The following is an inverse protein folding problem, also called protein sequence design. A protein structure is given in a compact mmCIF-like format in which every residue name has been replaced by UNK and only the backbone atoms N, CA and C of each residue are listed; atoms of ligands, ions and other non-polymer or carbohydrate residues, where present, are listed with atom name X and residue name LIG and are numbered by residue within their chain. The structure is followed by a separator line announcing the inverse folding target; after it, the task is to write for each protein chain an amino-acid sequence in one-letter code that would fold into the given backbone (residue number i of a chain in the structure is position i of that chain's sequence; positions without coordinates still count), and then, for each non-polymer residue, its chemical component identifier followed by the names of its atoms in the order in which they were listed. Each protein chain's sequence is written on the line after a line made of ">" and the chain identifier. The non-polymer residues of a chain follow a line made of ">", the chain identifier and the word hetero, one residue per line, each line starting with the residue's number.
data_IF_085956070306
#
_entry.id   IF_085956070306
#
_cell.length_a   1.000
_cell.length_b   1.000
_cell.length_c   1.000
_cell.angle_alpha   90.00
_cell.angle_beta   90.00
_cell.angle_gamma   90.00
#
_symmetry.space_group_name_H-M   'P 1'
#
loop_
_entity.id
_entity.type
_entity.pdbx_description
1 polymer ?
#
# COMPACT_ATOMS: atom_id res chain seq x y z
N UNK A 1 9.84 -24.54 49.44
CA UNK A 1 9.20 -24.97 47.99
C UNK A 1 7.99 -23.60 47.66
N UNK A 2 7.77 -22.82 48.15
CA UNK A 2 6.92 -22.13 47.80
C UNK A 2 8.49 -20.81 46.58
N UNK A 3 9.12 -20.63 46.48
CA UNK A 3 10.08 -19.86 45.50
C UNK A 3 10.12 -20.31 44.27
N UNK A 4 10.08 -21.92 43.80
CA UNK A 4 9.77 -22.22 42.54
C UNK A 4 8.96 -21.99 41.75
N UNK A 5 7.45 -21.93 42.45
CA UNK A 5 6.30 -21.52 42.15
C UNK A 5 6.03 -19.86 41.52
N UNK A 6 6.70 -19.33 41.85
CA UNK A 6 7.19 -17.42 42.00
C UNK A 6 7.84 -17.54 40.38
N UNK A 7 8.79 -18.23 40.20
CA UNK A 7 9.77 -18.35 39.26
C UNK A 7 8.75 -18.56 38.01
N UNK A 8 8.02 -19.46 38.01
CA UNK A 8 7.44 -20.18 36.94
C UNK A 8 6.11 -19.24 36.54
N UNK A 9 5.36 -19.10 37.96
CA UNK A 9 4.85 -17.50 37.03
C UNK A 9 5.36 -16.39 36.63
N UNK A 10 6.38 -16.10 37.03
CA UNK A 10 7.01 -14.59 36.44
C UNK A 10 7.25 -14.94 34.76
N UNK A 11 7.86 -16.56 34.55
CA UNK A 11 8.32 -16.84 33.55
C UNK A 11 7.16 -16.72 32.30
N UNK A 12 5.98 -17.26 32.92
CA UNK A 12 4.72 -17.18 31.75
C UNK A 12 4.63 -15.65 31.89
N UNK A 13 4.75 -15.03 32.79
CA UNK A 13 4.15 -13.57 32.52
C UNK A 13 4.98 -12.79 31.42
N UNK A 14 6.03 -13.35 31.66
CA UNK A 14 7.08 -13.08 30.64
C UNK A 14 6.70 -13.20 29.34
N UNK A 15 6.77 -14.76 29.47
CA UNK A 15 6.25 -15.43 28.07
C UNK A 15 4.85 -14.83 27.28
N UNK A 16 3.75 -14.11 28.25
CA UNK A 16 2.50 -13.39 27.85
C UNK A 16 2.85 -12.78 27.10
N UNK A 17 3.55 -11.68 27.89
CA UNK A 17 4.43 -10.14 27.65
C UNK A 17 4.76 -10.12 26.62
N UNK A 18 5.66 -11.17 26.19
CA UNK A 18 6.36 -11.15 24.65
C UNK A 18 5.55 -11.83 23.43
N UNK A 19 4.74 -12.60 23.81
CA UNK A 19 3.72 -13.12 22.45
C UNK A 19 2.69 -11.79 22.07
N UNK A 20 2.19 -10.99 23.12
CA UNK A 20 1.49 -9.76 23.01
C UNK A 20 2.22 -8.82 22.28
N UNK A 21 3.43 -8.54 22.49
CA UNK A 21 4.48 -7.60 22.39
C UNK A 21 4.53 -7.92 20.34
N UNK A 22 4.75 -9.37 20.38
CA UNK A 22 4.91 -9.68 18.87
C UNK A 22 3.67 -9.72 17.94
N UNK A 23 3.03 -10.31 18.80
CA UNK A 23 1.03 -9.71 17.95
C UNK A 23 1.16 -8.48 17.29
N UNK A 24 1.37 -7.48 18.37
CA UNK A 24 1.38 -6.12 18.36
C UNK A 24 2.21 -5.66 16.80
N UNK A 25 3.69 -6.51 16.71
CA UNK A 25 4.53 -5.49 16.72
C UNK A 25 3.89 -6.26 14.36
N UNK A 26 3.47 -7.72 14.40
CA UNK A 26 2.54 -7.77 13.37
C UNK A 26 1.51 -7.03 13.23
N UNK A 27 0.59 -6.57 13.53
CA UNK A 27 -0.65 -5.97 13.38
C UNK A 27 -0.54 -4.72 13.00
N UNK A 28 1.13 -4.04 13.22
CA UNK A 28 1.77 -2.71 12.71
C UNK A 28 2.06 -2.70 11.71
N UNK A 29 2.61 -3.73 11.15
CA UNK A 29 3.26 -4.16 10.20
C UNK A 29 2.34 -4.25 9.09
N UNK A 30 1.24 -4.99 9.46
CA UNK A 30 -0.24 -4.92 8.50
C UNK A 30 -1.13 -3.79 7.78
N UNK A 31 -0.57 -2.91 8.84
CA UNK A 31 -1.34 -1.31 8.81
C UNK A 31 -0.45 -0.44 7.46
N UNK A 32 0.97 -0.44 8.10
CA UNK A 32 2.03 -0.25 7.27
C UNK A 32 1.94 -0.27 6.17
N UNK A 33 1.78 -1.84 5.45
CA UNK A 33 2.10 -2.46 4.02
C UNK A 33 0.98 -1.30 3.46
N UNK A 34 -0.12 -1.30 4.05
CA UNK A 34 -1.47 -0.51 2.99
C UNK A 34 -1.28 1.00 3.06
N UNK A 35 -0.94 1.25 4.25
CA UNK A 35 -1.06 3.43 4.59
C UNK A 35 0.82 3.55 3.80
N UNK A 36 1.85 3.24 3.83
CA UNK A 36 2.81 3.67 3.61
C UNK A 36 3.17 3.98 2.15
N UNK A 37 2.71 3.26 1.40
CA UNK A 37 2.67 3.13 0.16
C UNK A 37 1.21 4.34 -0.86
N UNK A 38 0.78 4.34 -0.33
CA UNK A 38 -0.41 5.27 -0.82
C UNK A 38 -0.36 6.87 -0.31
N UNK A 39 0.38 7.40 0.75
CA UNK A 39 0.72 8.28 1.20
C UNK A 39 2.07 9.22 0.94
N UNK A 40 3.05 8.43 0.38
CA UNK A 40 4.35 9.27 0.23
C UNK A 40 4.33 9.90 -0.59
N UNK A 41 4.45 11.08 -1.05
CA UNK A 41 4.33 12.24 -1.83
C UNK A 41 5.77 12.27 -2.68
N UNK A 42 6.93 11.42 -2.54
CA UNK A 42 7.98 11.90 -2.94
C UNK A 42 8.13 10.88 -4.08
N UNK A 43 7.41 9.50 -4.38
CA UNK A 43 7.71 8.25 -5.36
C UNK A 43 6.50 8.25 -5.78
N UNK A 44 6.73 7.56 -7.31
CA UNK A 44 5.47 6.90 -8.55
C UNK A 44 5.05 6.09 -7.59
N UNK A 45 3.54 6.06 -7.71
CA UNK A 45 2.58 5.41 -7.26
C UNK A 45 2.72 3.94 -8.22
N UNK A 46 3.08 4.31 -9.39
CA UNK A 46 3.18 3.29 -10.15
C UNK A 46 4.17 2.26 -10.48
N UNK A 47 5.38 2.85 -10.34
CA UNK A 47 7.05 2.12 -10.94
C UNK A 47 7.37 2.57 -9.39
N UNK A 48 7.63 3.35 -8.06
CA UNK A 48 7.99 3.58 -6.75
C UNK A 48 9.49 4.42 -7.03
N UNK A 49 9.70 5.19 -8.57
CA UNK A 49 10.74 5.91 -8.67
C UNK A 49 10.45 7.23 -7.44
N UNK A 50 11.94 7.58 -6.85
CA UNK A 50 11.91 9.00 -6.41
C UNK A 50 11.67 10.22 -7.09
N UNK A 51 11.48 10.99 -7.13
CA UNK A 51 11.30 12.52 -8.28
C UNK A 51 11.53 13.53 -7.07
N UNK A 52 11.72 14.64 -7.68
CA UNK A 52 11.65 15.89 -7.03
C UNK A 52 10.06 16.51 -7.17
N UNK A 53 9.59 17.06 -6.16
CA UNK A 53 8.25 17.29 -5.19
C UNK A 53 8.08 18.73 -6.35
N UNK A 54 8.92 19.27 -6.46
CA UNK A 54 8.62 20.59 -7.24
C UNK A 54 7.56 20.25 -8.85
N UNK A 55 8.22 19.12 -9.37
CA UNK A 55 8.11 19.05 -10.60
C UNK A 55 6.43 18.52 -10.45
N UNK A 56 5.94 18.40 -9.25
CA UNK A 56 4.74 17.23 -9.02
C UNK A 56 3.47 18.47 -8.93
N UNK A 57 3.48 18.98 -8.66
CA UNK A 57 2.76 20.11 -8.33
C UNK A 57 2.05 20.60 -9.33
N UNK A 58 2.66 20.71 -10.75
CA UNK A 58 2.54 20.85 -11.81
C UNK A 58 2.22 20.22 -13.03
N UNK A 59 1.93 18.72 -12.57
CA UNK A 59 1.68 17.96 -13.78
C UNK A 59 1.13 16.73 -13.22
N UNK A 60 0.19 17.08 -11.45
CA UNK A 60 -0.70 16.38 -11.05
C UNK A 60 -2.14 16.61 -11.58
N UNK A 61 -2.71 16.16 -12.78
CA UNK A 61 -3.72 15.70 -13.62
C UNK A 61 -3.89 14.42 -13.39
N UNK A 62 -5.10 13.89 -11.97
CA UNK A 62 -5.47 13.27 -12.01
C UNK A 62 -5.72 12.69 -10.68
N UNK A 63 -6.49 10.86 -10.32
CA UNK A 63 -6.67 10.38 -9.02
C UNK A 63 -4.84 9.64 -8.12
N UNK A 64 -4.13 9.75 -9.27
CA UNK A 64 -2.82 8.89 -9.51
C UNK A 64 -1.57 9.54 -9.38
N UNK A 65 -0.49 9.95 -8.61
CA UNK A 65 0.70 10.26 -8.33
C UNK A 65 2.03 9.52 -9.06
N UNK A 66 1.75 9.96 -10.36
CA UNK A 66 2.78 9.57 -10.94
C UNK A 66 4.05 10.56 -11.56
N UNK A 67 4.82 9.30 -11.77
CA UNK A 67 6.26 10.43 -12.75
C UNK A 67 5.70 10.69 -14.17
N UNK A 68 7.11 11.42 -15.09
CA UNK A 68 6.56 11.72 -16.45
C UNK A 68 5.87 10.45 -16.80
N UNK A 69 6.81 10.02 -16.69
CA UNK A 69 6.81 8.66 -17.72
C UNK A 69 5.81 7.47 -17.39
N UNK A 70 5.43 7.33 -16.00
CA UNK A 70 3.58 6.97 -16.02
C UNK A 70 2.56 7.58 -16.25
N UNK A 71 2.66 8.83 -16.04
CA UNK A 71 2.01 9.62 -16.60
C UNK A 71 1.82 9.41 -17.80
N UNK A 72 2.59 9.65 -18.98
CA UNK A 72 2.73 9.46 -20.26
C UNK A 72 1.55 8.02 -20.64
N UNK A 73 2.01 7.12 -19.74
CA UNK A 73 2.06 5.76 -20.45
C UNK A 73 0.28 5.53 -19.91
N UNK A 74 0.13 5.85 -18.77
CA UNK A 74 -1.66 6.07 -17.98
C UNK A 74 -2.39 6.45 -19.12
N UNK A 75 -1.81 7.94 -19.69
CA UNK A 75 -2.85 8.46 -20.52
C UNK A 75 -3.38 7.94 -21.69
N UNK A 76 -1.93 7.29 -22.00
CA UNK A 76 -1.86 6.40 -23.59
C UNK A 76 -2.38 5.25 -23.23
N UNK A 77 -3.14 4.71 -22.11
CA UNK A 77 -3.58 3.64 -21.33
C UNK A 77 -5.18 4.02 -21.67
N UNK A 78 -5.71 4.93 -21.42
CA UNK A 78 -6.84 5.82 -20.92
C UNK A 78 -7.12 6.04 -22.36
N UNK A 79 -6.61 6.56 -23.84
CA UNK A 79 -7.01 7.00 -24.69
C UNK A 79 -7.18 5.37 -25.25
N UNK A 80 -6.45 4.36 -25.39
CA UNK A 80 -6.42 2.87 -26.00
C UNK A 80 -7.70 2.52 -25.04
N UNK A 81 -7.97 2.51 -24.05
CA UNK A 81 -9.27 2.20 -23.18
C UNK A 81 -10.52 2.72 -23.95
N UNK A 82 -10.67 4.49 -24.19
CA UNK A 82 -11.87 5.18 -24.97
C UNK A 82 -12.17 4.41 -26.00
N UNK A 83 -10.62 4.62 -27.20
CA UNK A 83 -10.96 4.37 -28.50
C UNK A 83 -11.18 2.84 -28.93
N UNK A 84 -11.20 2.03 -28.54
CA UNK A 84 -10.67 0.51 -29.24
C UNK A 84 -9.43 0.33 -30.05
N UNK A 85 -8.87 1.44 -30.29
CA UNK A 85 -7.93 1.57 -31.07
C UNK A 85 -6.35 0.97 -30.92
N UNK A 86 -5.59 0.96 -32.27
CA UNK A 86 -4.29 0.88 -31.83
C UNK A 86 -3.10 1.43 -31.65
N UNK A 87 -2.41 1.26 -30.74
CA UNK A 87 -0.80 2.11 -30.26
C UNK A 87 -0.39 2.24 -31.64
N UNK A 88 0.68 2.93 -32.03
CA UNK A 88 1.47 3.45 -33.16
C UNK A 88 3.15 2.63 -32.15
N UNK A 89 2.42 2.12 -30.90
CA UNK A 89 3.88 1.89 -30.54
C UNK A 89 3.65 0.10 -30.89
N UNK A 90 4.64 -0.62 -30.59
CA UNK A 90 4.69 -2.07 -30.61
C UNK A 90 4.36 -2.56 -29.24
N UNK A 91 4.98 -1.88 -28.40
CA UNK A 91 4.67 -2.48 -27.03
C UNK A 91 3.73 -1.97 -26.41
N UNK A 92 3.29 -1.23 -26.75
CA UNK A 92 1.45 -0.90 -25.88
C UNK A 92 0.56 -2.22 -26.66
N UNK A 93 0.93 -3.28 -26.28
CA UNK A 93 0.21 -4.50 -27.03
C UNK A 93 -0.64 -4.75 -26.02
N UNK A 94 -1.28 -6.03 -26.46
CA UNK A 94 -2.71 -6.58 -25.08
C UNK A 94 -2.24 -6.64 -23.78
N UNK A 95 -1.31 -7.34 -23.47
CA UNK A 95 -0.36 -7.73 -22.33
C UNK A 95 -0.27 -6.56 -21.42
N UNK A 96 0.26 -5.24 -22.39
CA UNK A 96 0.81 -4.03 -21.50
C UNK A 96 -0.84 -3.59 -21.30
N UNK A 97 -1.46 -3.24 -21.83
CA UNK A 97 -2.78 -3.09 -21.88
C UNK A 97 -3.62 -4.15 -20.14
N UNK A 98 -3.24 -4.92 -19.93
CA UNK A 98 -3.78 -6.32 -19.10
C UNK A 98 -2.68 -5.69 -17.90
N UNK A 99 -1.77 -5.50 -17.89
CA UNK A 99 -0.59 -4.93 -16.74
C UNK A 99 -1.45 -3.33 -16.07
N UNK A 100 -1.89 -2.30 -17.31
CA UNK A 100 -2.26 -1.67 -16.82
C UNK A 100 -4.21 -1.73 -15.55
N UNK A 101 -4.75 -2.70 -16.51
CA UNK A 101 -5.77 -3.06 -15.98
C UNK A 101 -5.82 -4.04 -14.87
N UNK A 102 -4.68 -4.91 -14.77
CA UNK A 102 -4.60 -5.54 -12.82
C UNK A 102 -4.14 -4.38 -12.17
N UNK A 103 -3.39 -3.47 -13.01
CA UNK A 103 -2.25 -2.83 -11.58
C UNK A 103 -4.10 -1.39 -11.39
N UNK A 104 -4.81 -1.50 -11.91
CA UNK A 104 -5.88 -0.21 -11.14
C UNK A 104 -6.94 -1.38 -10.93
N UNK A 105 -6.97 -2.47 -11.06
CA UNK A 105 -7.99 -3.22 -9.98
C UNK A 105 -7.05 -3.48 -8.59
N UNK A 106 -6.19 -3.62 -8.59
CA UNK A 106 -5.13 -3.47 -7.42
C UNK A 106 -5.43 -2.40 -6.68
N UNK A 107 -5.45 -1.74 -7.29
CA UNK A 107 -5.80 -0.09 -6.80
C UNK A 107 -6.79 -0.10 -5.92
N UNK A 108 -7.80 -0.25 -6.68
CA UNK A 108 -9.24 -0.54 -6.09
C UNK A 108 -9.15 -1.54 -4.96
N UNK A 109 -8.71 -2.46 -5.54
CA UNK A 109 -8.96 -3.48 -4.12
C UNK A 109 -8.07 -3.34 -2.98
N UNK A 110 -7.08 -2.48 -2.79
CA UNK A 110 -6.17 -1.44 -1.95
C UNK A 110 -6.91 -0.87 -1.20
N UNK A 111 -7.78 0.20 -1.89
CA UNK A 111 -8.76 0.88 -1.68
C UNK A 111 -9.74 0.08 -0.27
N UNK A 112 -10.41 -0.30 -1.17
CA UNK A 112 -12.11 -1.33 -0.60
C UNK A 112 -11.45 -2.14 0.53
N UNK A 113 -10.00 -2.62 0.62
CA UNK A 113 -9.45 -3.08 2.28
C UNK A 113 -9.34 -2.25 3.07
N UNK A 114 -8.58 -1.18 2.53
CA UNK A 114 -8.36 -0.08 3.66
C UNK A 114 -9.86 0.40 4.10
N UNK A 115 -11.04 0.77 3.33
CA UNK A 115 -12.28 0.71 3.84
C UNK A 115 -13.20 0.29 4.63
N UNK A 116 -12.32 -1.30 4.98
CA UNK A 116 -12.99 -2.05 5.11
C UNK A 116 -13.16 -2.15 6.63
N UNK A 117 -14.62 -2.08 7.33
CA UNK A 117 -14.34 -2.31 9.09
C UNK A 117 -13.17 -2.46 10.22
N UNK A 118 -12.84 -3.56 9.32
CA UNK A 118 -11.76 -4.69 9.91
C UNK A 118 -10.78 -3.87 10.14
N UNK A 119 -10.50 -3.62 8.92
CA UNK A 119 -9.02 -3.16 8.97
C UNK A 119 -8.80 -1.68 9.80
N UNK A 120 -10.24 -0.44 9.56
CA UNK A 120 -10.41 0.32 10.15
C UNK A 120 -10.14 0.08 11.86
N UNK A 121 -10.96 -0.79 12.08
CA UNK A 121 -10.46 -1.25 13.76
C UNK A 121 -9.01 -1.59 13.92
N UNK A 122 -8.28 -2.39 12.88
CA UNK A 122 -6.89 -2.83 13.38
C UNK A 122 -6.59 -1.88 13.08
N UNK A 123 -6.71 -0.55 12.64
CA UNK A 123 -5.75 1.32 12.55
C UNK A 123 -5.98 1.43 14.03
N UNK A 124 -7.03 1.43 14.52
CA UNK A 124 -7.54 2.09 15.91
C UNK A 124 -6.54 1.36 16.80
N UNK A 125 -6.75 -0.21 16.84
CA UNK A 125 -6.09 -0.47 17.81
C UNK A 125 -4.77 -0.29 17.80
N UNK A 126 -3.77 -0.42 16.51
CA UNK A 126 -2.39 0.16 16.46
C UNK A 126 -2.22 2.10 16.86
N UNK A 127 -3.72 2.59 16.47
CA UNK A 127 -2.92 4.17 16.91
C UNK A 127 -3.03 4.19 18.31
N UNK A 128 -4.18 3.81 18.71
CA UNK A 128 -4.62 3.96 20.43
C UNK A 128 -3.42 3.49 21.65
N UNK A 129 -2.93 2.59 21.19
CA UNK A 129 -1.63 1.75 21.89
C UNK A 129 -0.56 2.73 21.72
N UNK A 130 -0.20 3.86 21.12
CA UNK A 130 0.58 5.07 21.11
C UNK A 130 0.98 6.18 22.41
#
# INVERSE_FOLDING_TARGET
>A
MSKVIDMEGRLRSEQKKKKAQEQKAKKLEAVRKILQCTRCLARCIKCGVQFETQEMYKRFQGPYRFCSSCQEEYEEYLRLKETAGESPCYWHNKEWLRVWQCWLAYQEALKGYGESPEFIDLVREVEWER
#
